data_IF_653714571919
#
_entry.id   IF_653714571919
#
_cell.length_a   1.000
_cell.length_b   1.000
_cell.length_c   1.000
_cell.angle_alpha   90.00
_cell.angle_beta   90.00
_cell.angle_gamma   90.00
#
_symmetry.space_group_name_H-M   'P 1'
#
loop_
_entity.id
_entity.type
_entity.pdbx_description
1 polymer ?
#
# COMPACT_ATOMS: atom_id res chain seq x y z
N UNK A 1 5.29 -15.62 6.89
CA UNK A 1 5.14 -15.60 5.67
C UNK A 1 4.53 -14.25 5.12
N UNK A 2 5.21 -13.70 3.95
CA UNK A 2 4.95 -12.55 3.79
C UNK A 2 4.63 -12.50 2.12
N UNK A 3 3.47 -12.51 1.28
CA UNK A 3 2.98 -12.60 0.58
C UNK A 3 3.13 -11.25 -0.36
N UNK A 4 3.61 -11.34 -2.05
CA UNK A 4 3.62 -10.00 -2.15
C UNK A 4 2.64 -9.54 -3.09
N UNK A 5 2.00 -8.68 -2.40
CA UNK A 5 0.40 -7.86 -3.09
C UNK A 5 0.64 -6.48 -3.91
N UNK A 6 2.14 -6.04 -4.23
CA UNK A 6 2.02 -5.16 -5.07
C UNK A 6 1.65 -5.54 -6.31
N UNK A 7 0.86 -4.87 -6.83
CA UNK A 7 0.23 -4.76 -8.36
C UNK A 7 -0.67 -5.99 -8.61
N UNK A 8 -1.32 -6.46 -7.64
CA UNK A 8 -2.06 -7.43 -7.33
C UNK A 8 -3.61 -6.64 -7.82
N UNK A 9 -4.08 -6.15 -7.26
CA UNK A 9 -5.46 -4.93 -7.53
C UNK A 9 -5.18 -3.53 -7.44
N UNK A 10 -5.98 -3.04 -7.66
CA UNK A 10 -6.24 -1.76 -7.98
C UNK A 10 -7.22 -0.68 -7.61
N UNK A 11 -8.23 -1.20 -6.27
CA UNK A 11 -9.55 -0.45 -6.02
C UNK A 11 -8.76 -1.19 -4.50
N UNK A 12 -10.28 0.06 -3.51
CA UNK A 12 -10.54 -0.64 -2.03
C UNK A 12 -11.29 -1.72 -2.29
N UNK A 13 -12.10 -1.88 -3.06
CA UNK A 13 -12.77 -2.90 -2.67
C UNK A 13 -11.89 -4.22 -3.69
N UNK A 14 -11.06 -4.30 -4.34
CA UNK A 14 -10.85 -5.44 -4.59
C UNK A 14 -9.67 -5.84 -4.09
N UNK A 15 -8.80 -4.76 -3.20
CA UNK A 15 -8.23 -5.34 -1.86
C UNK A 15 -8.79 -5.81 -0.79
N UNK A 16 -10.32 -5.60 -0.49
CA UNK A 16 -11.01 -6.07 0.33
C UNK A 16 -11.86 -7.61 -0.41
N UNK A 17 -12.20 -8.01 -0.96
CA UNK A 17 -11.61 -9.32 -2.00
C UNK A 17 -10.90 -10.06 -1.57
N UNK A 18 -9.20 -9.59 -1.68
CA UNK A 18 -8.15 -10.45 -1.64
C UNK A 18 -8.23 -10.69 -0.34
N UNK A 19 -8.28 -9.68 0.14
CA UNK A 19 -8.71 -9.83 2.60
C UNK A 19 -9.33 -11.17 2.12
N UNK A 20 -10.40 -11.16 2.10
CA UNK A 20 -11.47 -12.40 2.48
C UNK A 20 -10.72 -13.82 1.82
N UNK A 21 -10.45 -13.48 0.41
CA UNK A 21 -10.49 -14.88 -0.13
C UNK A 21 -8.69 -15.25 -0.10
N UNK A 22 -7.50 -14.56 0.77
CA UNK A 22 -6.24 -14.78 0.32
C UNK A 22 -5.77 -14.32 2.25
N UNK A 23 -5.90 -13.68 2.44
CA UNK A 23 -5.13 -13.21 3.70
C UNK A 23 -5.99 -13.64 4.66
N UNK A 24 -6.81 -13.56 4.76
CA UNK A 24 -8.31 -14.46 6.33
C UNK A 24 -7.51 -15.94 6.37
N UNK A 25 -7.83 -16.72 5.12
CA UNK A 25 -7.05 -17.85 5.44
C UNK A 25 -5.80 -18.01 5.61
N UNK A 26 -4.82 -17.22 4.80
CA UNK A 26 -3.20 -17.17 5.24
C UNK A 26 -3.19 -17.14 6.44
N UNK A 27 -3.83 -16.21 7.35
CA UNK A 27 -3.65 -16.10 8.70
C UNK A 27 -4.01 -16.72 9.60
N UNK A 28 -4.90 -17.69 9.20
CA UNK A 28 -5.62 -18.56 9.92
C UNK A 28 -4.97 -19.77 9.86
N UNK A 29 -4.38 -19.92 8.80
CA UNK A 29 -3.01 -21.46 8.39
C UNK A 29 -1.94 -20.92 9.06
N UNK A 30 -1.62 -19.84 9.11
CA UNK A 30 -0.12 -19.23 9.86
C UNK A 30 -0.36 -19.49 11.68
N UNK A 31 -1.45 -19.31 12.21
CA UNK A 31 -1.78 -19.25 13.63
C UNK A 31 -1.57 -20.65 13.42
N UNK A 32 -2.63 -21.24 13.16
CA UNK A 32 -2.33 -23.10 13.21
C UNK A 32 -1.05 -23.48 12.93
N UNK A 33 -0.25 -23.02 12.23
CA UNK A 33 0.83 -23.75 12.37
C UNK A 33 2.10 -22.86 12.61
N UNK A 34 1.85 -22.38 14.36
CA UNK A 34 2.35 -21.40 14.75
C UNK A 34 3.73 -20.08 14.16
N UNK A 35 3.25 -19.94 12.57
CA UNK A 35 3.84 -18.84 11.99
C UNK A 35 3.38 -17.64 11.87
N UNK A 36 4.51 -16.77 11.54
CA UNK A 36 3.91 -15.49 11.67
C UNK A 36 3.89 -15.10 10.33
N UNK A 37 2.40 -13.98 9.93
CA UNK A 37 1.98 -13.61 8.61
C UNK A 37 2.03 -11.87 8.64
N UNK A 38 2.36 -11.85 7.96
CA UNK A 38 3.54 -10.71 7.38
C UNK A 38 2.21 -10.01 5.97
N UNK A 39 1.24 -9.40 6.32
CA UNK A 39 0.95 -9.60 4.76
C UNK A 39 1.27 -7.65 3.97
N UNK A 40 1.49 -7.59 3.18
CA UNK A 40 2.20 -6.31 2.37
C UNK A 40 1.06 -5.30 2.18
N UNK A 41 0.96 -4.41 1.83
CA UNK A 41 0.53 -3.32 1.49
C UNK A 41 0.98 -2.29 1.11
N UNK A 42 0.63 -1.57 -0.10
CA UNK A 42 1.27 -0.71 -0.94
C UNK A 42 0.02 0.75 -0.99
N UNK A 43 1.04 2.19 -1.34
CA UNK A 43 -0.37 3.20 -1.68
C UNK A 43 -0.74 3.20 -2.99
N UNK A 44 -0.07 2.91 -3.70
CA UNK A 44 -0.53 2.96 -5.06
C UNK A 44 0.84 2.16 -6.35
N UNK A 45 0.79 2.00 -7.86
CA UNK A 45 1.72 1.21 -8.05
C UNK A 45 1.77 2.19 -9.44
N UNK A 46 3.07 2.07 -10.37
CA UNK A 46 2.99 2.61 -11.43
C UNK A 46 4.46 1.65 -12.29
N UNK A 47 3.77 0.94 -12.60
CA UNK A 47 4.80 -0.15 -13.47
C UNK A 47 5.56 0.88 -14.89
N UNK A 48 5.47 1.94 -15.22
CA UNK A 48 5.75 2.46 -16.36
C UNK A 48 7.17 2.32 -16.76
N UNK A 49 8.02 3.11 -15.57
CA UNK A 49 9.54 3.20 -15.88
C UNK A 49 10.35 1.78 -16.01
N UNK A 50 9.77 0.49 -14.96
CA UNK A 50 10.26 -0.79 -15.27
C UNK A 50 9.96 -1.59 -16.32
N UNK A 51 8.88 -1.20 -16.94
CA UNK A 51 8.11 -1.63 -18.32
C UNK A 51 9.60 -1.12 -19.42
N UNK A 52 9.46 -0.02 -19.18
CA UNK A 52 10.31 0.91 -20.33
C UNK A 52 11.96 0.41 -20.49
N UNK A 53 12.11 0.02 -19.53
CA UNK A 53 13.30 -1.05 -19.43
C UNK A 53 13.91 -2.28 -19.58
N UNK A 54 12.50 -2.62 -19.68
CA UNK A 54 12.68 -3.78 -20.37
C UNK A 54 12.13 -3.60 -22.12
N UNK A 55 12.12 -2.63 -22.07
CA UNK A 55 11.51 -2.63 -23.73
C UNK A 55 10.13 -2.99 -23.82
N UNK A 56 9.11 -2.83 -22.97
CA UNK A 56 8.00 -3.01 -22.86
C UNK A 56 7.14 -1.64 -23.24
N UNK A 57 6.00 -1.48 -23.17
CA UNK A 57 4.89 -0.22 -23.15
C UNK A 57 4.02 -0.34 -21.63
N UNK A 58 4.25 0.31 -20.93
CA UNK A 58 2.88 0.41 -19.70
C UNK A 58 2.56 2.04 -19.63
N UNK A 59 1.36 1.84 -19.16
CA UNK A 59 0.96 3.24 -18.49
C UNK A 59 1.49 4.17 -17.49
N UNK A 60 1.77 5.45 -17.01
CA UNK A 60 1.81 5.95 -15.75
C UNK A 60 0.73 5.78 -15.17
N UNK A 61 0.96 5.50 -13.68
CA UNK A 61 0.40 5.08 -12.65
C UNK A 61 -0.80 4.14 -12.90
N UNK A 62 -0.81 3.04 -13.23
CA UNK A 62 -1.53 1.94 -13.43
C UNK A 62 -2.25 1.77 -12.01
N UNK A 63 -1.95 2.05 -10.89
CA UNK A 63 -2.98 2.05 -9.77
C UNK A 63 -2.37 3.14 -9.10
N UNK A 64 -3.51 3.81 -8.78
CA UNK A 64 -3.55 5.17 -8.27
C UNK A 64 -3.92 4.93 -6.57
N UNK A 65 -2.80 6.17 -6.38
CA UNK A 65 -2.68 6.28 -4.84
C UNK A 65 -4.04 7.22 -4.44
N UNK A 66 -4.85 7.54 -5.32
CA UNK A 66 -6.32 8.10 -4.44
C UNK A 66 -5.99 8.79 -2.88
N UNK A 67 -5.45 9.67 -2.83
CA UNK A 67 -4.97 10.10 -1.68
C UNK A 67 -4.69 9.34 -0.93
N UNK A 68 -4.74 8.24 -0.75
CA UNK A 68 -4.80 7.46 0.67
C UNK A 68 -5.46 6.27 0.76
N UNK A 69 -6.87 6.43 -0.23
CA UNK A 69 -7.65 5.69 0.56
C UNK A 69 -7.55 4.10 0.04
N UNK A 70 -6.78 3.94 -1.03
CA UNK A 70 -6.31 2.31 -1.22
C UNK A 70 -5.59 1.49 -0.26
N UNK A 71 -4.32 2.35 0.44
CA UNK A 71 -3.57 2.44 1.34
C UNK A 71 -4.49 1.97 2.79
N UNK A 72 -5.41 3.27 3.13
CA UNK A 72 -6.05 3.00 4.43
C UNK A 72 -7.10 1.44 4.12
N UNK A 73 -7.48 1.39 3.49
CA UNK A 73 -8.28 -0.05 3.20
C UNK A 73 -7.74 -1.28 2.80
N UNK A 74 -6.51 -1.39 2.75
CA UNK A 74 -5.51 -2.50 2.83
C UNK A 74 -5.14 -2.76 4.21
N UNK A 75 -4.93 -1.68 4.72
CA UNK A 75 -4.42 -1.37 6.56
C UNK A 75 -5.66 -1.92 7.21
N UNK A 76 -6.53 -2.04 6.93
CA UNK A 76 -8.00 -2.11 7.72
C UNK A 76 -8.24 -3.51 7.22
N UNK A 77 -8.16 -4.19 6.34
CA UNK A 77 -8.93 -5.06 5.99
C UNK A 77 -7.71 -6.52 6.61
N UNK A 78 -6.46 -5.98 6.74
CA UNK A 78 -5.05 -6.99 6.87
C UNK A 78 -5.49 -7.10 8.40
N UNK A 79 -5.48 -5.59 9.40
CA UNK A 79 -6.54 -5.56 10.57
C UNK A 79 -7.65 -6.80 10.88
N UNK A 80 -8.30 -6.45 9.87
CA UNK A 80 -9.81 -7.38 10.17
C UNK A 80 -9.63 -8.63 9.97
N UNK A 81 -8.47 -9.06 8.85
CA UNK A 81 -7.71 -10.09 9.20
C UNK A 81 -7.03 -11.02 10.09
N UNK A 82 -7.15 -10.49 11.24
CA UNK A 82 -6.36 -11.07 12.62
C UNK A 82 -4.88 -10.27 12.30
N UNK A 83 -4.36 -9.88 11.06
CA UNK A 83 -2.87 -9.36 11.11
C UNK A 83 -2.64 -8.30 12.38
N UNK A 84 -1.65 -8.56 12.99
CA UNK A 84 -0.75 -7.98 14.14
C UNK A 84 0.38 -6.71 13.67
N UNK A 85 0.91 -7.55 12.82
CA UNK A 85 1.96 -6.38 11.67
C UNK A 85 1.34 -6.05 10.52
N UNK A 86 2.43 -5.56 9.29
CA UNK A 86 2.63 -5.22 8.06
C UNK A 86 3.61 -5.11 7.34
N UNK A 87 3.57 -5.29 6.48
CA UNK A 87 5.08 -5.07 5.47
C UNK A 87 4.13 -3.98 4.66
N UNK A 88 4.49 -2.40 4.60
CA UNK A 88 4.28 -1.43 3.42
C UNK A 88 5.74 -1.49 2.60
N UNK A 89 5.15 -1.52 1.63
CA UNK A 89 6.20 -1.33 0.10
C UNK A 89 5.50 -0.54 -0.86
N UNK A 90 6.64 0.70 -0.85
CA UNK A 90 7.96 0.49 -0.13
C UNK A 90 8.14 1.85 0.15
N UNK A 91 9.35 2.02 1.27
CA UNK A 91 9.94 3.31 1.81
C UNK A 91 9.83 4.26 0.78
N UNK A 92 11.10 4.07 0.58
CA UNK A 92 11.86 5.04 -0.63
C UNK A 92 12.04 4.48 -2.13
N UNK A 93 11.07 4.23 -2.64
CA UNK A 93 10.56 3.38 -4.32
C UNK A 93 9.93 4.27 -4.99
N UNK A 94 10.50 5.67 -5.45
CA UNK A 94 9.94 6.71 -5.96
C UNK A 94 9.27 5.73 -7.20
N UNK A 95 10.50 5.70 -8.48
CA UNK A 95 9.93 4.71 -9.73
C UNK A 95 9.24 4.04 -9.96
N UNK A 96 8.69 3.40 -9.06
CA UNK A 96 7.01 2.37 -9.07
C UNK A 96 6.27 3.66 -8.62
N UNK A 97 6.15 4.63 -7.91
CA UNK A 97 5.36 5.19 -7.32
C UNK A 97 4.91 4.81 -5.93
N UNK A 98 5.66 3.71 -5.43
CA UNK A 98 5.43 3.04 -4.00
C UNK A 98 5.83 3.47 -2.55
N UNK A 99 6.63 4.73 -3.26
CA UNK A 99 7.61 5.46 -2.16
C UNK A 99 6.32 6.39 -1.02
N UNK A 100 6.51 5.99 0.40
CA UNK A 100 5.65 6.81 1.59
C UNK A 100 6.55 7.98 2.34
N UNK A 101 7.94 7.89 1.83
CA UNK A 101 9.07 8.91 2.60
C UNK A 101 8.39 10.29 2.26
N UNK A 102 8.97 11.15 2.81
CA UNK A 102 8.55 12.62 2.67
C UNK A 102 9.12 13.01 1.13
N UNK A 103 8.46 13.18 0.17
CA UNK A 103 8.71 13.46 -0.95
C UNK A 103 8.25 15.18 -1.39
N UNK A 104 9.14 16.09 -2.26
CA UNK A 104 8.96 17.04 -2.57
C UNK A 104 7.49 16.68 -3.77
N UNK A 105 6.71 17.85 -3.39
CA UNK A 105 5.20 18.05 -4.61
C UNK A 105 6.10 17.77 -6.32
N UNK A 106 6.89 18.21 -6.65
CA UNK A 106 7.45 18.54 -7.76
C UNK A 106 8.57 17.82 -7.84
N UNK A 107 8.24 16.55 -8.93
CA UNK A 107 9.41 15.57 -9.35
C UNK A 107 10.27 16.19 -10.15
N UNK A 108 11.55 15.93 -10.40
CA UNK A 108 12.77 16.02 -11.25
C UNK A 108 12.19 15.95 -12.82
N UNK A 109 12.38 17.09 -13.70
CA UNK A 109 12.00 16.73 -14.94
C UNK A 109 13.45 15.75 -15.35
N UNK A 110 13.09 14.87 -16.20
CA UNK A 110 14.01 14.11 -16.67
C UNK A 110 13.49 13.46 -18.02
N UNK A 111 13.94 12.09 -18.33
CA UNK A 111 13.94 11.11 -19.07
C UNK A 111 13.01 10.37 -18.83
N UNK A 112 12.45 10.10 -17.61
CA UNK A 112 12.10 8.93 -16.92
C UNK A 112 10.94 10.00 -16.37
N UNK A 113 9.51 9.93 -16.32
CA UNK A 113 8.36 10.08 -15.48
C UNK A 113 8.42 9.83 -14.38
N UNK A 114 7.98 10.58 -13.78
CA UNK A 114 7.75 9.86 -12.24
C UNK A 114 6.35 10.28 -11.78
N UNK A 115 5.89 9.95 -10.95
CA UNK A 115 4.25 10.45 -10.28
C UNK A 115 4.24 11.58 -9.34
N UNK A 116 3.43 12.63 -9.73
CA UNK A 116 3.02 13.75 -9.14
C UNK A 116 2.46 13.30 -7.39
N UNK A 117 3.22 13.88 -6.42
CA UNK A 117 2.58 13.53 -5.14
C UNK A 117 1.97 14.50 -4.99
N UNK A 118 1.97 15.59 -5.21
CA UNK A 118 1.78 17.22 -5.12
C UNK A 118 0.06 17.31 -3.99
N UNK A 119 -0.91 15.89 -4.51
CA UNK A 119 -2.52 15.62 -4.65
C UNK A 119 -2.31 15.75 -2.67
N UNK A 120 -1.85 15.47 -1.91
CA UNK A 120 -1.61 15.28 -0.64
C UNK A 120 -0.22 16.01 0.20
N UNK A 121 -0.42 16.32 1.61
CA UNK A 121 0.65 17.21 1.93
C UNK A 121 2.08 15.69 1.82
N UNK A 122 2.98 16.04 1.90
CA UNK A 122 4.45 15.50 1.53
C UNK A 122 4.74 14.41 2.55
N UNK A 123 4.11 14.79 3.97
CA UNK A 123 4.34 13.42 5.05
C UNK A 123 2.85 12.75 5.04
N UNK A 124 2.11 12.76 4.31
CA UNK A 124 0.97 11.67 4.16
C UNK A 124 0.77 10.61 4.69
N UNK A 125 1.36 9.70 3.74
CA UNK A 125 1.79 8.08 3.87
C UNK A 125 2.70 8.13 5.28
N UNK A 126 3.57 8.38 5.75
CA UNK A 126 4.14 8.38 6.75
C UNK A 126 3.09 8.86 8.20
N UNK A 127 1.95 9.69 8.13
CA UNK A 127 1.12 10.09 8.94
C UNK A 127 0.13 8.81 9.09
N UNK A 128 -0.29 8.63 7.39
CA UNK A 128 -1.29 7.25 7.49
C UNK A 128 -0.54 6.41 8.10
N UNK A 129 0.72 5.46 7.99
CA UNK A 129 1.57 4.50 8.39
C UNK A 129 0.92 4.59 10.09
N UNK A 130 1.16 5.86 10.72
CA UNK A 130 1.54 5.79 11.79
C UNK A 130 -0.19 5.36 12.54
N UNK A 131 -0.93 5.54 11.44
CA UNK A 131 -2.54 5.18 12.14
C UNK A 131 -2.75 3.90 11.77
N UNK A 132 -2.41 3.15 11.10
CA UNK A 132 -2.28 1.87 10.69
C UNK A 132 -1.45 1.37 12.03
N UNK A 133 -0.54 1.65 12.39
CA UNK A 133 -0.02 1.08 13.55
C UNK A 133 -0.42 1.51 14.75
N UNK A 134 -1.22 2.50 14.99
CA UNK A 134 -2.27 2.80 16.09
C UNK A 134 -3.24 2.01 15.56
N UNK A 135 -4.19 1.59 15.12
CA UNK A 135 -5.41 0.66 15.03
C UNK A 135 -4.79 -0.79 14.57
N UNK A 136 -3.48 -1.80 14.42
CA UNK A 136 -3.06 -2.56 14.80
C UNK A 136 -2.55 -2.85 16.26
N UNK A 137 -2.20 -1.77 17.63
CA UNK A 137 -2.23 -1.80 18.44
C UNK A 137 -3.44 -1.43 18.91
N UNK A 138 -4.30 -1.37 18.30
CA UNK A 138 -5.82 -1.09 19.04
C UNK A 138 -6.33 0.14 19.78
N UNK A 139 -5.52 1.14 19.62
CA UNK A 139 -5.40 2.28 19.55
C UNK A 139 -6.93 2.87 19.21
N UNK A 140 -6.81 2.85 18.01
CA UNK A 140 -7.64 3.31 16.83
C UNK A 140 -8.79 2.14 16.70
N UNK A 141 -10.11 2.28 16.35
CA UNK A 141 -10.63 1.38 15.66
C UNK A 141 -10.54 0.96 13.98
N UNK A 142 -10.84 0.14 13.56
CA UNK A 142 -10.72 -0.76 12.61
C UNK A 142 -11.62 0.17 11.72
N UNK A 143 -11.81 1.34 11.57
CA UNK A 143 -13.02 2.23 10.42
C UNK A 143 -12.28 2.01 8.74
N UNK A 144 -13.22 1.69 7.93
CA UNK A 144 -12.48 1.90 6.87
C UNK A 144 -12.61 3.47 6.25
N UNK A 145 -13.32 4.37 6.63
CA UNK A 145 -13.24 5.70 6.55
C UNK A 145 -11.45 6.24 6.88
N UNK A 146 -11.42 6.97 5.40
CA UNK A 146 -9.87 7.28 5.63
C UNK A 146 -9.40 8.45 6.64
N UNK A 147 -8.56 7.82 8.03
CA UNK A 147 -8.96 9.18 8.90
C UNK A 147 -8.35 10.68 8.84
N UNK A 148 -9.09 11.45 9.28
CA UNK A 148 -8.81 13.05 8.81
C UNK A 148 -7.70 13.32 9.70
N UNK A 149 -6.70 14.51 9.53
CA UNK A 149 -5.78 15.10 10.26
C UNK A 149 -6.26 16.31 10.89
#
# INVERSE_FOLDING_TARGET
LSPWTVGRFATPEAASRLSREVWAPDQAWCLAEKKTYLPVIFPGFSWHNLSALRGQDAPLNQIPRRGGDLFWRQAVEAKRAGASSLYIAMFDEIDEGTAIMKCGGRTPAGESPFLDLSDVPSDHYLWLSGQAGRMLRGEIPANPDLPKR
#
